data_IF_331211878066
#
_entry.id   IF_331211878066
#
_cell.length_a   1.000
_cell.length_b   1.000
_cell.length_c   1.000
_cell.angle_alpha   90.00
_cell.angle_beta   90.00
_cell.angle_gamma   90.00
#
_symmetry.space_group_name_H-M   'P 1'
#
loop_
_entity.id
_entity.type
_entity.pdbx_description
1 polymer ?
#
# COMPACT_ATOMS: atom_id res chain seq x y z
N UNK A 1 -0.67 -10.12 -21.50
CA UNK A 1 -1.59 -8.60 -20.24
C UNK A 1 -3.10 -8.86 -20.07
N UNK A 2 -4.02 -8.53 -21.19
CA UNK A 2 -5.45 -9.15 -20.96
C UNK A 2 -5.88 -9.88 -20.13
N UNK A 3 -5.35 -11.05 -20.44
CA UNK A 3 -5.50 -12.03 -19.24
C UNK A 3 -5.34 -11.91 -17.89
N UNK A 4 -3.88 -11.75 -17.61
CA UNK A 4 -3.40 -11.81 -16.06
C UNK A 4 -4.17 -10.23 -15.70
N UNK A 5 -4.61 -9.40 -16.24
CA UNK A 5 -5.94 -8.51 -15.80
C UNK A 5 -7.32 -8.76 -15.27
N UNK A 6 -7.93 -9.56 -16.16
CA UNK A 6 -9.18 -10.28 -16.17
C UNK A 6 -8.99 -11.20 -14.62
N UNK A 7 -7.93 -12.16 -14.70
CA UNK A 7 -7.70 -12.83 -13.36
C UNK A 7 -7.27 -12.20 -12.11
N UNK A 8 -6.75 -11.13 -12.00
CA UNK A 8 -6.22 -10.38 -10.72
C UNK A 8 -7.61 -9.53 -10.48
N UNK A 9 -8.57 -9.52 -11.42
CA UNK A 9 -10.11 -8.95 -10.74
C UNK A 9 -10.71 -9.70 -10.79
N UNK A 10 -10.44 -11.48 -10.78
CA UNK A 10 -11.71 -12.39 -10.72
C UNK A 10 -12.08 -12.46 -8.81
N UNK A 11 -13.56 -12.73 -8.91
CA UNK A 11 -13.86 -12.91 -7.67
C UNK A 11 -13.24 -14.51 -7.06
N UNK A 12 -12.49 -15.22 -7.62
CA UNK A 12 -12.00 -16.63 -7.31
C UNK A 12 -10.52 -16.18 -7.28
N UNK A 13 -10.30 -16.74 -5.95
CA UNK A 13 -8.88 -16.69 -5.42
C UNK A 13 -7.97 -17.30 -6.06
N UNK A 14 -8.31 -18.40 -6.78
CA UNK A 14 -7.01 -19.52 -7.62
C UNK A 14 -6.90 -18.70 -8.64
N UNK A 15 -7.79 -17.72 -9.46
CA UNK A 15 -7.80 -17.24 -10.49
C UNK A 15 -7.14 -15.73 -10.24
N UNK A 16 -7.06 -15.34 -8.94
CA UNK A 16 -6.08 -14.11 -8.51
C UNK A 16 -4.95 -14.56 -8.38
N UNK A 17 -4.40 -15.81 -7.89
CA UNK A 17 -3.11 -16.37 -7.76
C UNK A 17 -2.85 -16.52 -8.89
N UNK A 18 -3.28 -17.34 -10.17
CA UNK A 18 -2.99 -17.62 -11.38
C UNK A 18 -2.64 -16.02 -12.21
N UNK A 19 -3.01 -14.92 -11.81
CA UNK A 19 -2.88 -13.69 -12.56
C UNK A 19 -1.74 -13.21 -12.06
N UNK A 20 -0.98 -13.07 -10.48
CA UNK A 20 -0.22 -13.07 -10.29
C UNK A 20 1.07 -13.41 -10.21
N UNK A 21 1.24 -15.04 -10.63
CA UNK A 21 1.92 -15.64 -11.33
C UNK A 21 2.48 -15.55 -12.65
N UNK A 22 0.91 -15.11 -13.44
CA UNK A 22 1.39 -14.66 -14.91
C UNK A 22 2.14 -13.60 -14.83
N UNK A 23 2.17 -12.23 -13.95
CA UNK A 23 2.31 -11.39 -14.60
C UNK A 23 3.60 -11.16 -13.47
N UNK A 24 4.08 -12.32 -12.30
CA UNK A 24 5.68 -12.34 -11.98
C UNK A 24 6.66 -12.78 -13.01
N UNK A 25 5.89 -14.18 -13.88
CA UNK A 25 6.70 -14.55 -15.12
C UNK A 25 7.17 -13.55 -16.15
N UNK A 26 5.98 -12.55 -16.65
CA UNK A 26 6.19 -11.95 -17.47
C UNK A 26 6.83 -10.97 -17.05
N UNK A 27 7.18 -10.22 -15.83
CA UNK A 27 7.83 -8.94 -15.12
C UNK A 27 9.62 -9.74 -15.22
N UNK A 28 9.93 -11.01 -14.70
CA UNK A 28 11.12 -11.50 -15.24
C UNK A 28 11.46 -11.88 -16.04
N UNK A 29 10.75 -12.03 -17.64
CA UNK A 29 11.12 -11.72 -18.47
C UNK A 29 11.41 -10.07 -19.36
N UNK A 30 11.13 -9.49 -18.96
CA UNK A 30 10.82 -8.02 -19.70
C UNK A 30 12.09 -7.33 -19.09
N UNK A 31 11.93 -6.19 -20.38
CA UNK A 31 12.84 -5.06 -20.41
C UNK A 31 12.38 -3.68 -20.92
N UNK A 32 12.22 -2.47 -20.49
CA UNK A 32 12.38 -1.88 -19.48
C UNK A 32 11.62 -1.29 -18.54
N UNK A 33 12.43 -0.45 -17.29
CA UNK A 33 11.32 -0.23 -15.78
C UNK A 33 9.61 0.91 -15.93
N UNK A 34 9.47 1.21 -17.29
CA UNK A 34 8.67 1.86 -17.89
C UNK A 34 7.77 1.45 -18.55
N UNK A 35 8.42 0.25 -19.05
CA UNK A 35 6.79 -0.28 -20.18
C UNK A 35 6.23 -1.63 -19.05
N UNK A 36 6.77 -1.92 -17.82
CA UNK A 36 6.26 -3.06 -16.99
C UNK A 36 5.65 -1.56 -15.76
N UNK A 37 5.33 -0.67 -16.08
CA UNK A 37 4.61 0.02 -14.61
C UNK A 37 3.53 -0.49 -14.45
N UNK A 38 2.58 -0.94 -15.34
CA UNK A 38 1.40 -1.06 -15.31
C UNK A 38 0.91 -2.47 -15.10
N UNK A 39 2.43 -3.67 -15.48
CA UNK A 39 2.32 -4.71 -14.76
C UNK A 39 2.31 -5.18 -13.31
N UNK A 40 3.84 -3.87 -13.28
CA UNK A 40 3.59 -3.53 -11.42
C UNK A 40 2.66 -3.44 -10.71
N UNK A 41 1.85 -2.84 -11.39
CA UNK A 41 0.39 -2.34 -10.67
C UNK A 41 -0.27 -2.95 -10.41
N UNK A 42 -0.57 -3.65 -11.69
CA UNK A 42 -1.02 -4.99 -11.59
C UNK A 42 -1.18 -6.08 -10.29
N UNK A 43 0.19 -6.15 -10.49
CA UNK A 43 0.84 -6.92 -9.38
C UNK A 43 0.64 -6.57 -7.96
N UNK A 44 0.45 -5.27 -7.54
CA UNK A 44 0.71 -5.00 -6.10
C UNK A 44 -0.98 -4.96 -6.11
N UNK A 45 -2.10 -4.68 -6.96
CA UNK A 45 -2.76 -4.72 -7.04
C UNK A 45 -3.63 -6.33 -6.74
N UNK A 46 -2.94 -7.45 -7.23
CA UNK A 46 -3.38 -8.57 -6.86
C UNK A 46 -2.84 -9.45 -5.62
N UNK A 47 -1.75 -8.89 -5.23
CA UNK A 47 -1.26 -9.13 -3.98
C UNK A 47 -2.29 -8.26 -2.86
N UNK A 48 -2.36 -7.30 -3.03
CA UNK A 48 -3.72 -6.75 -2.18
C UNK A 48 -4.72 -7.33 -1.89
N UNK A 49 -5.56 -8.14 -2.81
CA UNK A 49 -6.48 -8.84 -3.32
C UNK A 49 -6.58 -9.99 -2.19
N UNK A 50 -5.34 -10.49 -2.30
CA UNK A 50 -5.25 -12.01 -1.78
C UNK A 50 -4.42 -11.63 -0.43
N UNK A 51 -4.94 -10.03 0.33
CA UNK A 51 -4.60 -10.14 1.75
C UNK A 51 -2.70 -9.85 2.16
N UNK A 52 -1.80 -9.90 1.04
CA UNK A 52 -0.62 -9.78 1.21
C UNK A 52 -0.20 -7.63 1.02
N UNK A 53 -0.47 -7.54 2.35
CA UNK A 53 -0.36 -5.72 2.39
C UNK A 53 1.14 -6.05 2.48
N UNK A 54 2.00 -6.27 2.79
CA UNK A 54 3.08 -6.17 2.54
C UNK A 54 4.05 -6.24 1.28
N UNK A 55 3.64 -7.55 1.22
CA UNK A 55 4.30 -7.10 -1.20
C UNK A 55 3.81 -6.27 -1.85
N UNK A 56 2.49 -6.01 -1.24
CA UNK A 56 1.23 -5.11 -2.53
C UNK A 56 2.27 -3.38 -2.00
N UNK A 57 2.73 -3.21 -0.58
CA UNK A 57 2.88 -1.82 -0.35
C UNK A 57 4.79 -1.22 -1.13
N UNK A 58 5.43 -2.71 -0.75
CA UNK A 58 6.46 -2.85 -1.71
C UNK A 58 6.76 -2.31 -3.31
N UNK A 59 5.55 -2.97 -3.75
CA UNK A 59 5.36 -3.19 -5.21
C UNK A 59 5.03 -1.85 -5.63
N UNK A 60 3.40 -0.95 -4.87
CA UNK A 60 2.92 0.33 -4.85
C UNK A 60 4.18 1.23 -4.87
N UNK A 61 5.07 1.58 -4.00
CA UNK A 61 6.22 2.05 -3.72
C UNK A 61 7.53 2.37 -4.93
N UNK A 62 7.28 0.86 -5.05
CA UNK A 62 8.47 1.32 -6.58
C UNK A 62 7.76 1.78 -8.06
N UNK A 63 6.30 1.53 -7.93
CA UNK A 63 5.46 2.30 -9.31
C UNK A 63 5.78 3.87 -8.94
N UNK A 64 5.75 4.44 -7.56
CA UNK A 64 5.53 6.00 -6.85
C UNK A 64 6.86 5.82 -7.67
N UNK A 65 7.98 5.50 -7.22
CA UNK A 65 9.34 5.61 -7.81
C UNK A 65 9.69 5.37 -9.33
N UNK A 66 8.93 5.06 -10.14
CA UNK A 66 8.49 5.32 -11.24
C UNK A 66 8.20 6.51 -12.10
N UNK A 67 6.94 6.81 -11.30
CA UNK A 67 6.21 7.65 -11.67
C UNK A 67 5.64 8.68 -10.29
N UNK A 68 5.93 9.65 -9.84
CA UNK A 68 5.52 9.95 -8.51
C UNK A 68 4.28 10.41 -8.68
N UNK A 69 3.76 10.75 -10.07
CA UNK A 69 2.55 11.79 -10.03
C UNK A 69 1.17 10.69 -10.45
N UNK A 70 1.26 9.09 -9.76
CA UNK A 70 0.89 8.48 -10.35
C UNK A 70 -0.61 8.07 -9.35
N UNK A 71 -1.65 8.84 -9.54
CA UNK A 71 -2.90 9.03 -8.86
C UNK A 71 -3.20 7.57 -8.31
N UNK A 72 -3.39 6.68 -9.23
CA UNK A 72 -3.69 5.29 -9.14
C UNK A 72 -2.86 4.66 -7.34
N UNK A 73 -1.73 4.49 -7.82
CA UNK A 73 -0.68 3.94 -7.11
C UNK A 73 -0.66 4.89 -5.58
N UNK A 74 -0.80 6.08 -5.74
CA UNK A 74 -0.96 7.02 -3.99
C UNK A 74 -2.01 6.71 -3.55
N UNK A 75 -3.45 6.55 -4.50
CA UNK A 75 -4.79 5.84 -3.66
C UNK A 75 -4.61 4.52 -3.48
N UNK A 76 -4.02 3.46 -3.94
CA UNK A 76 -3.85 2.17 -3.25
C UNK A 76 -2.87 2.14 -2.44
N UNK A 77 -1.85 2.74 -2.14
CA UNK A 77 -0.55 3.24 -1.19
C UNK A 77 -1.44 3.83 0.17
N UNK A 78 -2.31 4.64 -0.10
CA UNK A 78 -2.71 4.94 1.45
C UNK A 78 -4.28 4.07 1.38
N UNK A 79 -4.86 3.22 0.56
CA UNK A 79 -5.65 2.21 1.07
C UNK A 79 -5.08 1.12 1.69
N UNK A 80 -3.50 0.49 1.10
CA UNK A 80 -2.72 -0.36 1.75
C UNK A 80 -2.63 0.08 3.20
N UNK A 81 -1.55 0.87 3.61
CA UNK A 81 -1.38 1.54 4.81
C UNK A 81 -2.74 1.94 6.13
N UNK A 82 -3.67 1.93 4.85
CA UNK A 82 -5.17 2.28 6.49
C UNK A 82 -5.63 0.63 6.74
N UNK A 83 -5.44 -0.09 5.23
CA UNK A 83 -5.38 -1.30 5.81
C UNK A 83 -4.67 -2.61 7.20
N UNK A 84 -3.26 -2.13 6.95
CA UNK A 84 -2.21 -2.21 7.41
C UNK A 84 -2.61 -1.93 9.37
N UNK A 85 -2.65 -0.76 9.48
CA UNK A 85 -2.93 0.13 10.76
C UNK A 85 -4.24 -0.85 11.32
N UNK A 86 -5.59 -0.29 10.59
CA UNK A 86 -6.38 -1.28 10.80
C UNK A 86 -6.49 -2.55 11.62
N UNK A 87 -5.59 -3.41 10.74
CA UNK A 87 -5.20 -4.74 11.43
C UNK A 87 -3.55 -5.21 12.29
N UNK A 88 -3.50 -4.07 12.90
CA UNK A 88 -2.01 -3.73 13.56
C UNK A 88 -3.03 -3.07 14.86
N UNK A 89 -3.62 -2.08 14.95
CA UNK A 89 -4.66 -1.82 15.74
C UNK A 89 -5.36 -2.24 16.67
N UNK A 90 -5.84 -3.50 15.65
CA UNK A 90 -6.64 -4.59 16.48
C UNK A 90 -5.74 -5.45 17.35
N UNK A 91 -4.28 -5.91 16.83
CA UNK A 91 -3.39 -6.16 18.22
C UNK A 91 -2.99 -5.55 19.25
N UNK A 92 -3.12 -4.02 18.97
CA UNK A 92 -2.29 -3.07 19.91
C UNK A 92 -3.66 -1.82 20.10
N UNK A 93 -4.03 -2.63 21.52
CA UNK A 93 -4.97 -2.21 21.99
C UNK A 93 -4.32 -0.17 22.09
N UNK A 94 -5.19 0.66 21.40
CA UNK A 94 -5.13 2.25 21.49
C UNK A 94 -4.45 2.53 22.38
N UNK A 95 -2.78 2.99 22.45
CA UNK A 95 -2.26 4.24 23.28
C UNK A 95 -2.42 5.35 22.72
N UNK A 96 -3.90 5.84 23.09
CA UNK A 96 -3.55 6.99 22.70
C UNK A 96 -2.72 8.03 23.35
N UNK A 97 -1.54 8.53 22.79
CA UNK A 97 -0.46 9.34 23.03
C UNK A 97 -0.43 10.56 22.67
N UNK A 98 -1.93 11.56 23.49
CA UNK A 98 -2.20 12.68 23.34
C UNK A 98 -0.81 13.68 23.69
N UNK A 99 -0.09 14.27 22.90
CA UNK A 99 0.64 15.38 23.18
C UNK A 99 1.18 15.70 22.02
N UNK A 100 0.89 16.98 21.46
CA UNK A 100 1.03 18.47 22.00
C UNK A 100 1.44 19.36 21.96
N UNK A 101 2.72 19.19 20.55
CA UNK A 101 3.40 20.55 19.82
C UNK A 101 4.08 20.83 18.55
N UNK A 102 3.10 21.34 18.13
CA UNK A 102 2.67 22.48 17.16
C UNK A 102 2.19 23.69 16.71
N UNK A 103 2.25 24.18 18.33
CA UNK A 103 1.15 25.44 18.09
C UNK A 103 2.09 26.06 19.11
N UNK A 104 3.31 26.71 18.21
CA UNK A 104 3.90 27.48 19.58
C UNK A 104 3.00 28.62 19.92
N UNK A 105 2.50 29.29 21.30
CA UNK A 105 1.72 30.28 21.11
C UNK A 105 1.16 30.21 22.50
N UNK A 106 1.64 30.40 23.64
CA UNK A 106 1.17 31.87 24.60
C UNK A 106 0.58 30.87 26.14
N UNK A 107 1.43 31.34 26.90
CA UNK A 107 0.21 31.02 28.06
C UNK A 107 -0.16 29.92 28.75
N UNK A 108 -0.39 29.36 29.85
CA UNK A 108 0.47 30.08 31.33
C UNK A 108 0.28 28.99 32.60
N UNK A 109 1.24 29.60 32.95
CA UNK A 109 0.89 28.94 34.73
C UNK A 109 0.22 28.41 35.56
N UNK A 110 0.67 27.18 35.72
CA UNK A 110 0.40 26.47 37.16
C UNK A 110 1.60 26.12 37.67
N UNK A 111 2.32 26.97 38.63
CA UNK A 111 1.98 27.37 40.00
C UNK A 111 2.70 26.11 40.75
N UNK A 112 3.81 26.01 41.03
CA UNK A 112 3.97 25.77 42.66
C UNK A 112 3.41 25.89 43.44
N UNK A 113 3.20 24.89 44.54
CA UNK A 113 3.03 25.08 45.99
C UNK A 113 3.15 23.79 46.90
N UNK A 114 3.99 23.40 47.31
CA UNK A 114 3.86 23.04 48.84
C UNK A 114 3.01 21.48 49.19
#
# INVERSE_FOLDING_TARGET
MRLSWALVHSRQAEDIQRGIAMLEASLASSSPPLEDREKLYLLAVGYYRTGDYSKSRQLVERCIEIQPDWRQALVLKKTIEDKIAKDGVIGIGITATAVGLIAGGIAAALARKK
#
